data_IF_746255973163
#
_entry.id   IF_746255973163
#
_cell.length_a   1.000
_cell.length_b   1.000
_cell.length_c   1.000
_cell.angle_alpha   90.00
_cell.angle_beta   90.00
_cell.angle_gamma   90.00
#
_symmetry.space_group_name_H-M   'P 1'
#
loop_
_entity.id
_entity.type
_entity.pdbx_description
1 polymer ?
#
# COMPACT_ATOMS: atom_id res chain seq x y z
N UNK A 1 -86.19 36.34 10.80
CA UNK A 1 -85.38 34.56 10.92
C UNK A 1 -84.11 34.12 10.47
N UNK A 2 -83.36 34.64 11.14
CA UNK A 2 -81.76 34.23 10.92
C UNK A 2 -81.48 32.87 10.56
N UNK A 3 -80.94 32.37 10.13
CA UNK A 3 -80.24 31.17 9.75
C UNK A 3 -78.36 30.83 9.89
N UNK A 4 -78.32 31.29 10.94
CA UNK A 4 -76.87 31.40 10.85
C UNK A 4 -75.93 30.92 12.38
N UNK A 5 -76.44 29.73 12.31
CA UNK A 5 -75.82 29.34 13.65
C UNK A 5 -75.83 27.92 13.53
N UNK A 6 -75.12 26.94 12.81
CA UNK A 6 -74.51 25.44 13.23
C UNK A 6 -73.29 25.30 11.76
N UNK A 7 -71.89 26.04 12.39
CA UNK A 7 -70.52 25.06 11.69
C UNK A 7 -69.88 25.81 12.99
N UNK A 8 -69.32 24.95 13.90
CA UNK A 8 -68.45 25.47 15.14
C UNK A 8 -68.54 24.34 15.62
N UNK A 9 -68.17 22.94 15.37
CA UNK A 9 -67.90 21.60 16.44
C UNK A 9 -67.22 20.65 15.60
N UNK A 10 -67.09 20.78 14.59
CA UNK A 10 -66.29 19.36 14.09
C UNK A 10 -64.91 19.70 14.02
N UNK A 11 -64.21 20.92 13.69
CA UNK A 11 -62.50 21.26 13.82
C UNK A 11 -61.76 20.77 15.13
N UNK A 12 -62.10 20.90 16.18
CA UNK A 12 -61.61 20.35 17.42
C UNK A 12 -61.15 19.12 17.77
N UNK A 13 -62.01 18.18 17.64
CA UNK A 13 -61.85 16.84 17.82
C UNK A 13 -61.12 15.82 16.98
N UNK A 14 -61.20 16.79 15.35
CA UNK A 14 -60.36 16.28 14.34
C UNK A 14 -58.40 16.56 14.52
N UNK A 15 -58.46 17.53 14.83
CA UNK A 15 -56.82 17.96 15.11
C UNK A 15 -56.45 17.23 16.77
N UNK A 16 -57.52 17.45 17.56
CA UNK A 16 -56.84 16.35 18.64
C UNK A 16 -56.57 15.11 18.45
N UNK A 17 -57.18 14.18 17.70
CA UNK A 17 -56.85 12.88 17.18
C UNK A 17 -55.89 12.69 16.22
N UNK A 18 -55.69 13.89 15.10
CA UNK A 18 -54.38 13.65 14.34
C UNK A 18 -53.14 14.24 15.30
N UNK A 19 -53.07 14.75 16.30
CA UNK A 19 -52.09 15.03 17.64
C UNK A 19 -51.66 13.77 18.61
N UNK A 20 -52.76 13.33 18.18
CA UNK A 20 -52.43 12.01 19.24
C UNK A 20 -51.99 10.70 18.66
N UNK A 21 -52.04 10.88 17.15
CA UNK A 21 -51.29 9.80 16.45
C UNK A 21 -50.40 9.87 16.40
N UNK A 22 -49.53 11.31 15.74
CA UNK A 22 -48.63 11.71 15.34
C UNK A 22 -47.36 11.57 16.74
N UNK A 23 -48.21 11.72 18.18
CA UNK A 23 -47.28 11.39 19.24
C UNK A 23 -47.29 10.14 19.33
N UNK A 24 -48.11 9.75 19.47
CA UNK A 24 -48.20 7.97 19.32
C UNK A 24 -46.80 7.27 18.70
N UNK A 25 -47.11 7.96 16.92
CA UNK A 25 -46.14 7.98 15.78
C UNK A 25 -44.35 7.89 16.55
N UNK A 26 -44.28 9.08 16.74
CA UNK A 26 -42.98 9.65 17.55
C UNK A 26 -43.00 8.55 18.34
N UNK A 27 -43.28 8.47 19.63
CA UNK A 27 -43.10 7.24 20.73
C UNK A 27 -42.63 6.02 19.86
N UNK A 28 -43.28 5.46 19.10
CA UNK A 28 -42.96 4.27 18.85
C UNK A 28 -41.71 4.15 18.13
N UNK A 29 -41.67 5.24 17.16
CA UNK A 29 -40.19 5.80 16.78
C UNK A 29 -39.05 5.55 17.36
N UNK A 30 -39.24 6.15 18.55
CA UNK A 30 -38.29 6.47 20.02
C UNK A 30 -37.93 5.50 19.78
N UNK A 31 -39.22 4.65 20.66
CA UNK A 31 -39.01 3.00 21.47
C UNK A 31 -37.93 2.21 20.29
N UNK A 32 -38.46 2.25 19.24
CA UNK A 32 -37.50 1.53 18.10
C UNK A 32 -36.20 1.80 18.02
N UNK A 33 -35.70 3.36 17.92
CA UNK A 33 -34.62 4.05 18.04
C UNK A 33 -33.16 3.34 19.51
N UNK A 34 -34.66 3.46 21.02
CA UNK A 34 -33.66 2.87 21.68
C UNK A 34 -33.02 1.73 21.78
N UNK A 35 -34.27 0.65 21.08
CA UNK A 35 -33.80 -0.45 21.11
C UNK A 35 -32.87 -0.95 20.27
N UNK A 36 -32.08 -0.26 19.31
CA UNK A 36 -31.04 -0.43 18.24
C UNK A 36 -29.63 -0.49 18.97
N UNK A 37 -29.76 0.38 20.22
CA UNK A 37 -28.55 0.94 20.64
C UNK A 37 -28.46 0.26 22.43
N UNK A 38 -28.51 -0.77 22.39
CA UNK A 38 -28.14 -1.63 23.24
C UNK A 38 -26.24 -2.42 22.90
N UNK A 39 -25.45 -2.04 23.01
CA UNK A 39 -23.94 -2.83 22.69
C UNK A 39 -24.14 -3.56 23.59
N UNK A 40 -24.16 -4.72 22.83
CA UNK A 40 -24.01 -6.17 23.36
C UNK A 40 -22.97 -6.14 23.99
N UNK A 41 -22.38 -6.33 25.11
CA UNK A 41 -21.15 -6.74 26.13
C UNK A 41 -21.21 -8.29 25.36
N UNK A 42 -19.95 -8.69 24.63
CA UNK A 42 -19.34 -9.78 24.50
C UNK A 42 -18.22 -9.88 25.25
N UNK A 43 -18.64 -10.94 26.37
CA UNK A 43 -17.58 -11.27 27.18
C UNK A 43 -16.92 -12.53 26.33
N UNK A 44 -15.01 -12.34 26.62
CA UNK A 44 -14.49 -13.45 25.86
C UNK A 44 -14.08 -14.90 26.83
N UNK A 45 -14.36 -15.67 26.24
CA UNK A 45 -14.49 -17.00 26.90
C UNK A 45 -12.83 -17.28 26.52
N UNK A 46 -11.93 -17.85 27.21
CA UNK A 46 -10.94 -18.53 27.71
C UNK A 46 -10.61 -19.85 26.37
N UNK A 47 -9.64 -19.82 25.38
CA UNK A 47 -9.64 -20.65 24.59
C UNK A 47 -10.29 -20.75 23.06
N UNK A 48 -9.72 -20.23 22.24
CA UNK A 48 -9.80 -20.68 20.77
C UNK A 48 -11.22 -21.17 19.88
N UNK A 49 -12.48 -21.07 20.83
CA UNK A 49 -13.90 -21.31 19.82
C UNK A 49 -14.18 -20.25 19.50
N UNK A 50 -15.21 -20.39 18.25
CA UNK A 50 -15.55 -19.52 17.71
C UNK A 50 -16.80 -19.16 18.79
N UNK A 51 -16.83 -17.91 18.90
CA UNK A 51 -17.96 -16.97 19.90
C UNK A 51 -19.38 -16.77 18.92
N UNK A 52 -20.75 -17.23 19.23
CA UNK A 52 -21.71 -17.20 18.86
C UNK A 52 -22.75 -16.19 19.60
N UNK A 53 -23.08 -14.96 19.06
CA UNK A 53 -24.00 -14.46 20.16
C UNK A 53 -25.17 -15.01 20.02
N UNK A 54 -25.84 -15.72 20.65
CA UNK A 54 -27.11 -15.85 20.88
C UNK A 54 -28.45 -14.69 21.44
N UNK A 55 -29.31 -14.36 20.78
CA UNK A 55 -29.77 -13.13 21.52
C UNK A 55 -30.34 -13.33 22.73
N UNK A 56 -30.05 -13.10 23.55
CA UNK A 56 -31.24 -13.14 24.91
C UNK A 56 -32.51 -13.22 24.61
N UNK A 57 -33.59 -14.05 24.95
CA UNK A 57 -34.52 -13.46 25.00
C UNK A 57 -35.16 -13.62 26.14
N UNK A 58 -35.93 -11.91 26.70
CA UNK A 58 -35.86 -11.93 27.45
C UNK A 58 -37.39 -11.83 27.47
N UNK A 59 -38.44 -13.13 28.18
CA UNK A 59 -39.40 -13.03 28.40
C UNK A 59 -40.29 -12.40 28.83
N UNK A 60 -41.59 -12.23 28.11
CA UNK A 60 -42.55 -11.01 28.28
C UNK A 60 -43.64 -11.92 28.15
N UNK A 61 -44.23 -11.99 29.33
CA UNK A 61 -45.93 -12.93 28.72
C UNK A 61 -46.63 -12.57 27.74
N UNK A 62 -47.33 -13.72 27.15
CA UNK A 62 -48.20 -13.82 26.29
C UNK A 62 -49.07 -13.34 25.97
N UNK A 63 -49.36 -12.81 24.79
CA UNK A 63 -50.68 -13.10 23.88
C UNK A 63 -50.20 -12.23 22.68
N UNK A 64 -49.56 -12.46 21.87
CA UNK A 64 -49.64 -11.89 20.20
C UNK A 64 -49.32 -12.94 19.43
N UNK A 65 -49.58 -12.99 18.43
CA UNK A 65 -49.95 -14.06 17.31
C UNK A 65 -48.74 -13.36 16.24
N UNK A 66 -47.70 -14.92 16.30
CA UNK A 66 -46.83 -14.65 15.54
C UNK A 66 -46.91 -15.11 13.81
N UNK A 67 -46.83 -14.11 13.60
CA UNK A 67 -46.42 -13.99 12.00
C UNK A 67 -44.99 -14.55 12.14
N UNK A 68 -44.75 -15.94 11.33
CA UNK A 68 -43.42 -16.57 10.98
C UNK A 68 -43.41 -16.28 9.78
N UNK A 69 -42.59 -14.65 9.48
CA UNK A 69 -41.53 -14.52 8.59
C UNK A 69 -40.03 -15.57 8.45
N UNK A 70 -40.41 -15.83 7.47
CA UNK A 70 -38.84 -16.91 7.02
C UNK A 70 -37.87 -16.25 6.26
N UNK A 71 -37.47 -15.69 7.59
CA UNK A 71 -36.07 -14.87 7.13
C UNK A 71 -35.22 -15.74 8.11
N UNK A 72 -34.09 -16.21 6.39
CA UNK A 72 -33.04 -16.86 7.09
C UNK A 72 -32.08 -15.71 8.09
N UNK A 73 -31.91 -16.41 9.48
CA UNK A 73 -31.28 -15.27 10.39
C UNK A 73 -29.90 -15.37 9.82
N UNK A 74 -29.36 -14.88 9.51
CA UNK A 74 -27.90 -14.44 9.02
C UNK A 74 -27.36 -14.46 10.63
N UNK A 75 -26.63 -15.66 11.04
CA UNK A 75 -25.55 -15.85 12.11
C UNK A 75 -24.64 -14.67 11.80
N UNK A 76 -25.51 -13.43 12.69
CA UNK A 76 -24.23 -12.42 12.92
C UNK A 76 -22.86 -13.07 13.53
N UNK A 77 -21.61 -13.12 13.25
CA UNK A 77 -20.57 -13.34 13.85
C UNK A 77 -20.02 -12.52 14.57
N UNK A 78 -19.17 -12.49 15.83
CA UNK A 78 -19.15 -11.31 16.68
C UNK A 78 -18.26 -11.02 16.15
N UNK A 79 -17.44 -9.78 15.57
CA UNK A 79 -15.93 -9.88 15.01
C UNK A 79 -15.28 -9.45 16.38
N UNK A 80 -13.92 -10.38 15.47
CA UNK A 80 -12.76 -10.60 16.41
C UNK A 80 -12.58 -9.35 16.91
N UNK A 81 -12.56 -9.51 18.28
CA UNK A 81 -11.38 -7.88 18.63
C UNK A 81 -10.08 -7.65 18.14
N UNK A 82 -9.98 -6.67 17.45
CA UNK A 82 -8.95 -6.01 16.62
C UNK A 82 -7.49 -6.10 17.07
N UNK A 83 -6.70 -6.41 17.13
CA UNK A 83 -5.43 -6.38 17.79
C UNK A 83 -4.26 -5.40 16.84
N UNK A 84 -3.25 -5.34 17.17
CA UNK A 84 -2.39 -5.02 16.22
C UNK A 84 -1.46 -6.03 15.92
N UNK A 85 -1.19 -6.21 14.72
CA UNK A 85 -0.37 -7.06 13.76
C UNK A 85 1.21 -6.76 14.71
N UNK A 86 1.82 -7.92 15.10
CA UNK A 86 3.36 -8.17 15.36
C UNK A 86 4.48 -8.56 14.64
N UNK A 87 3.66 -9.49 13.39
CA UNK A 87 4.77 -10.31 12.36
C UNK A 87 6.06 -10.89 12.82
N UNK A 88 5.25 -11.55 14.22
CA UNK A 88 6.34 -12.53 15.18
C UNK A 88 6.81 -14.11 14.71
N UNK A 89 5.85 -14.26 13.16
CA UNK A 89 6.03 -15.19 12.99
C UNK A 89 7.37 -15.76 11.95
N UNK A 90 8.04 -16.93 11.82
CA UNK A 90 9.23 -17.06 10.61
C UNK A 90 9.05 -16.59 9.59
N UNK A 91 9.49 -16.25 9.00
CA UNK A 91 9.95 -16.54 7.08
C UNK A 91 9.50 -17.30 6.80
N UNK A 92 8.18 -17.91 5.70
CA UNK A 92 8.07 -18.90 5.04
C UNK A 92 8.94 -19.32 4.10
N UNK A 93 9.08 -20.63 3.73
CA UNK A 93 10.06 -20.98 2.73
C UNK A 93 9.89 -20.55 1.50
N UNK A 94 10.53 -19.98 0.46
CA UNK A 94 10.84 -19.39 -0.78
C UNK A 94 11.55 -20.50 -1.51
N UNK A 95 11.27 -20.87 -2.63
CA UNK A 95 11.80 -21.59 -3.46
C UNK A 95 11.89 -20.67 -5.26
N UNK A 96 10.79 -19.65 -5.07
CA UNK A 96 10.44 -18.88 -6.15
C UNK A 96 9.42 -18.05 -5.91
N UNK A 97 8.84 -17.66 -6.57
CA UNK A 97 7.74 -16.98 -6.85
C UNK A 97 6.44 -16.93 -7.93
N UNK A 98 5.07 -16.90 -7.66
CA UNK A 98 4.13 -17.93 -8.42
C UNK A 98 3.30 -16.39 -8.60
N UNK A 99 2.60 -16.20 -9.99
CA UNK A 99 2.03 -14.98 -10.21
C UNK A 99 0.91 -14.93 -9.10
N UNK A 100 0.79 -13.81 -8.87
CA UNK A 100 -0.34 -13.17 -7.72
C UNK A 100 -1.35 -12.55 -8.34
N UNK A 101 -1.43 -11.77 -9.16
CA UNK A 101 -2.46 -10.48 -9.82
C UNK A 101 -1.29 -9.99 -11.10
N UNK A 102 -2.52 -9.32 -12.06
CA UNK A 102 -2.25 -8.53 -13.01
C UNK A 102 -3.65 -7.89 -13.26
N UNK A 103 -3.83 -6.27 -13.58
CA UNK A 103 -4.52 -5.66 -13.43
C UNK A 103 -5.16 -5.28 -15.07
N UNK A 104 -4.39 -5.30 -15.86
CA UNK A 104 -4.02 -4.89 -17.03
C UNK A 104 -4.89 -3.44 -17.43
N UNK A 105 -4.67 -3.17 -16.47
CA UNK A 105 -5.14 -1.60 -16.83
C UNK A 105 -4.87 -0.91 -17.89
N UNK A 106 -3.38 -0.92 -18.64
CA UNK A 106 -3.32 0.04 -19.86
C UNK A 106 -4.13 -0.51 -20.96
N UNK A 107 -4.27 -1.74 -21.13
CA UNK A 107 -4.70 -2.61 -22.48
C UNK A 107 -6.52 -2.34 -22.47
N UNK A 108 -7.02 -1.82 -20.83
CA UNK A 108 -8.20 -1.66 -20.46
C UNK A 108 -8.88 -0.35 -20.63
N UNK A 109 -7.73 0.68 -20.89
CA UNK A 109 -7.59 1.78 -20.83
C UNK A 109 -8.41 2.90 -22.54
N UNK A 110 -8.05 1.17 -23.79
CA UNK A 110 -8.53 1.48 -24.47
C UNK A 110 -9.82 1.42 -25.31
N UNK A 111 -10.16 1.19 -24.25
CA UNK A 111 -12.05 1.12 -24.54
C UNK A 111 -12.87 1.56 -22.59
N UNK A 112 -11.92 1.83 -21.93
CA UNK A 112 -12.50 2.35 -20.67
C UNK A 112 -12.16 3.48 -20.14
N UNK A 113 -12.50 4.31 -18.89
CA UNK A 113 -12.25 5.31 -18.39
C UNK A 113 -10.64 4.73 -16.99
N UNK A 114 -10.05 4.63 -17.40
CA UNK A 114 -9.07 4.34 -16.35
C UNK A 114 -7.85 5.09 -16.07
N UNK A 115 -7.87 5.60 -14.92
CA UNK A 115 -7.08 6.80 -14.44
C UNK A 115 -5.62 6.50 -15.05
N UNK A 116 -4.68 7.75 -15.27
CA UNK A 116 -3.08 7.67 -15.33
C UNK A 116 -2.98 7.46 -14.15
N UNK A 117 -1.52 6.64 -14.29
CA UNK A 117 -0.78 6.12 -13.05
C UNK A 117 0.37 6.28 -12.78
N UNK A 118 1.01 6.13 -12.05
CA UNK A 118 2.70 6.03 -11.44
C UNK A 118 2.78 5.49 -10.26
N UNK A 119 3.72 5.07 -9.60
CA UNK A 119 4.50 5.07 -8.42
C UNK A 119 3.30 4.07 -7.89
N UNK A 120 3.04 2.29 -8.50
CA UNK A 120 2.03 1.90 -8.09
C UNK A 120 2.90 1.09 -6.36
N UNK A 121 1.73 0.53 -5.97
CA UNK A 121 2.34 -0.17 -4.80
C UNK A 121 1.09 -0.95 -4.00
N UNK A 122 1.52 -2.45 -3.50
CA UNK A 122 0.46 -3.05 -2.62
C UNK A 122 0.75 -2.95 -1.64
N UNK A 123 -0.38 -3.07 -0.62
CA UNK A 123 -0.59 -3.57 0.61
C UNK A 123 -1.62 -4.20 1.54
N UNK A 124 -1.06 -5.20 2.11
CA UNK A 124 -2.42 -6.26 3.00
C UNK A 124 -3.23 -5.38 3.82
N UNK A 125 -4.53 -5.54 4.64
CA UNK A 125 -5.14 -5.97 5.75
C UNK A 125 -4.91 -7.52 5.98
N UNK A 126 -5.52 -7.61 7.25
CA UNK A 126 -5.43 -8.87 7.77
C UNK A 126 -6.34 -9.71 6.83
N UNK A 127 -7.31 -9.67 5.76
CA UNK A 127 -7.68 -10.42 5.24
C UNK A 127 -7.64 -10.02 3.47
N UNK A 128 -7.54 -8.72 3.02
CA UNK A 128 -7.30 -8.50 1.62
C UNK A 128 -5.96 -7.79 1.31
N UNK A 129 -5.50 -7.70 0.08
CA UNK A 129 -4.34 -7.26 -0.46
C UNK A 129 -5.28 -6.20 -1.78
N UNK A 130 -4.70 -4.60 -1.26
CA UNK A 130 -5.63 -3.46 -1.99
C UNK A 130 -4.21 -3.07 -2.95
N UNK A 131 -3.81 -2.44 -3.92
CA UNK A 131 -3.38 -1.91 -4.98
C UNK A 131 -3.60 -0.43 -4.72
N UNK A 132 -2.51 0.44 -4.85
CA UNK A 132 -2.34 1.66 -4.91
C UNK A 132 -1.58 1.93 -6.11
N UNK A 133 -1.76 3.74 -6.13
CA UNK A 133 -0.84 4.41 -7.15
C UNK A 133 -1.10 6.38 -6.74
N UNK A 134 -0.47 6.59 -7.79
CA UNK A 134 -0.99 8.13 -7.70
C UNK A 134 -1.35 8.61 -8.69
N UNK A 135 -2.10 9.25 -8.90
CA UNK A 135 -2.94 9.30 -9.98
C UNK A 135 -2.46 10.59 -10.32
N UNK A 136 -2.48 11.49 -11.55
CA UNK A 136 -2.32 12.12 -12.44
C UNK A 136 -3.96 12.99 -12.52
N UNK A 137 -4.57 13.27 -11.99
CA UNK A 137 -6.23 13.98 -12.18
C UNK A 137 -6.83 13.52 -13.41
N UNK A 138 -6.25 12.61 -14.65
CA UNK A 138 -6.92 12.80 -15.67
C UNK A 138 -7.46 10.57 -15.46
N UNK A 139 -8.12 10.67 -16.66
CA UNK A 139 -7.59 9.54 -17.44
C UNK A 139 -7.24 9.05 -18.63
N UNK A 140 -6.57 8.08 -19.15
CA UNK A 140 -5.88 7.73 -20.24
C UNK A 140 -6.36 8.35 -21.70
N UNK A 141 -7.41 7.75 -21.56
CA UNK A 141 -8.57 8.33 -22.65
C UNK A 141 -8.75 9.98 -23.04
N UNK A 142 -8.46 10.31 -21.97
CA UNK A 142 -8.69 12.12 -21.87
C UNK A 142 -7.76 12.58 -22.00
N UNK A 143 -7.83 14.26 -23.26
CA UNK A 143 -6.97 15.33 -23.66
C UNK A 143 -5.69 15.52 -22.47
N UNK A 144 -6.12 15.83 -20.93
CA UNK A 144 -5.68 16.05 -19.98
C UNK A 144 -4.53 14.96 -20.23
N UNK A 145 -4.82 13.41 -20.36
CA UNK A 145 -3.65 12.57 -20.24
C UNK A 145 -1.92 12.87 -20.94
N UNK A 146 -1.81 13.73 -22.00
CA UNK A 146 -1.43 14.54 -22.60
C UNK A 146 -0.06 15.24 -21.06
N UNK A 147 1.11 14.55 -21.81
CA UNK A 147 2.05 15.23 -20.69
C UNK A 147 2.28 15.05 -19.22
N UNK A 148 1.52 13.57 -18.69
CA UNK A 148 1.18 13.13 -17.50
C UNK A 148 3.21 12.25 -17.25
N UNK A 149 4.12 12.87 -17.72
CA UNK A 149 5.70 12.44 -17.46
C UNK A 149 6.12 13.26 -16.03
N UNK A 150 5.39 14.25 -15.94
CA UNK A 150 5.68 14.69 -14.67
C UNK A 150 5.29 14.14 -13.71
N UNK A 151 6.58 14.31 -12.52
CA UNK A 151 6.40 13.54 -11.08
C UNK A 151 5.48 14.43 -10.10
N UNK A 152 5.60 15.58 -10.22
CA UNK A 152 4.80 15.78 -9.24
C UNK A 152 3.83 17.19 -9.85
N UNK A 153 2.51 17.07 -9.54
CA UNK A 153 1.84 18.18 -10.07
C UNK A 153 0.81 18.45 -8.60
N UNK A 154 0.17 19.20 -8.75
CA UNK A 154 -1.23 19.86 -7.86
C UNK A 154 -1.95 18.81 -7.75
N UNK A 155 -2.43 17.94 -9.19
CA UNK A 155 -3.46 17.08 -9.29
C UNK A 155 -3.23 15.44 -8.79
N UNK A 156 -1.94 15.45 -8.41
CA UNK A 156 -2.10 13.58 -8.38
C UNK A 156 -2.61 13.42 -7.05
N UNK A 157 -3.22 12.45 -6.84
CA UNK A 157 -3.85 11.95 -5.91
C UNK A 157 -3.37 10.29 -5.35
N UNK A 158 -3.31 10.40 -4.12
CA UNK A 158 -3.47 8.77 -4.21
C UNK A 158 -4.56 7.80 -4.11
N UNK A 159 -4.68 6.33 -5.25
CA UNK A 159 -5.50 5.90 -5.51
C UNK A 159 -5.30 4.90 -4.38
N UNK A 160 -6.71 4.09 -3.99
CA UNK A 160 -6.46 2.68 -3.69
C UNK A 160 -8.05 1.88 -4.01
N UNK A 161 -7.57 0.81 -4.13
CA UNK A 161 -8.50 -0.06 -4.78
C UNK A 161 -7.96 -1.93 -4.31
N UNK A 162 -9.29 -2.75 -4.55
CA UNK A 162 -8.80 -3.83 -3.96
C UNK A 162 -7.43 -4.62 -5.09
N UNK A 163 -6.98 -5.76 -4.88
CA UNK A 163 -5.71 -5.97 -5.79
C UNK A 163 -6.21 -6.42 -6.64
N UNK A 164 -6.15 -6.06 -8.26
CA UNK A 164 -6.45 -6.76 -9.22
C UNK A 164 -7.91 -6.18 -10.04
N UNK A 165 -8.10 -4.87 -9.52
CA UNK A 165 -9.29 -4.40 -9.59
C UNK A 165 -8.33 -3.26 -10.37
N UNK A 166 -8.48 -2.67 -11.61
CA UNK A 166 -7.44 -1.46 -12.48
C UNK A 166 -8.36 -0.19 -11.68
N UNK A 167 -7.70 0.91 -11.66
CA UNK A 167 -8.33 2.75 -10.87
C UNK A 167 -9.30 2.90 -12.32
N UNK A 168 -10.18 2.51 -12.28
CA UNK A 168 -11.37 3.22 -12.71
C UNK A 168 -12.53 4.50 -12.23
N UNK A 169 -13.36 5.40 -13.03
CA UNK A 169 -13.89 6.27 -12.12
C UNK A 169 -14.31 6.40 -10.61
N UNK A 170 -14.76 4.91 -10.20
CA UNK A 170 -15.39 5.06 -9.03
C UNK A 170 -14.17 4.84 -7.90
N UNK A 171 -13.31 4.86 -8.44
CA UNK A 171 -11.78 4.14 -7.61
C UNK A 171 -11.83 5.50 -6.13
N UNK A 172 -11.51 4.99 -4.87
CA UNK A 172 -11.61 6.00 -4.04
C UNK A 172 -9.99 6.76 -4.09
N UNK A 173 -10.36 7.82 -4.17
CA UNK A 173 -8.84 8.96 -3.60
C UNK A 173 -8.75 9.06 -2.27
N UNK A 174 -7.58 8.77 -2.04
CA UNK A 174 -7.35 8.43 -0.36
C UNK A 174 -7.27 9.98 0.24
N UNK A 175 -6.24 10.77 -0.61
CA UNK A 175 -5.45 11.80 -0.13
C UNK A 175 -4.66 12.84 -1.35
N UNK A 176 -4.34 14.10 -1.49
CA UNK A 176 -3.83 14.76 -2.53
C UNK A 176 -2.35 14.46 -2.33
N UNK A 177 -1.68 13.75 -3.26
CA UNK A 177 -0.11 13.35 -3.03
C UNK A 177 0.43 13.04 -4.22
N UNK A 178 1.87 13.52 -4.11
CA UNK A 178 2.67 12.92 -5.22
C UNK A 178 3.67 12.34 -4.91
N UNK A 179 4.02 11.65 -3.87
CA UNK A 179 4.86 10.74 -2.71
C UNK A 179 3.73 10.07 -1.65
N UNK A 180 3.98 8.85 -1.61
CA UNK A 180 3.33 8.23 -0.50
C UNK A 180 3.67 7.08 0.10
N UNK A 181 3.41 6.77 1.29
CA UNK A 181 3.13 5.26 1.74
C UNK A 181 2.20 4.58 2.34
N UNK A 182 1.40 3.43 2.08
CA UNK A 182 0.49 3.28 2.87
C UNK A 182 0.87 1.79 3.77
N UNK A 183 -0.01 1.66 5.28
CA UNK A 183 0.02 0.20 5.90
C UNK A 183 -1.42 0.15 6.76
N UNK A 184 -1.35 -0.88 7.02
CA UNK A 184 -2.40 -1.49 8.04
C UNK A 184 -1.86 -1.98 9.22
N UNK A 185 -1.91 -1.47 10.34
CA UNK A 185 -1.34 -1.75 11.87
C UNK A 185 -2.08 -2.86 12.54
N UNK A 186 -3.20 -3.80 11.67
CA UNK A 186 -3.99 -4.69 12.32
C UNK A 186 -5.64 -4.27 12.78
N UNK A 187 -5.52 -2.93 13.24
CA UNK A 187 -6.92 -2.01 13.55
C UNK A 187 -7.51 -1.31 12.13
N UNK A 188 -6.71 -0.35 11.61
CA UNK A 188 -6.81 0.14 10.53
C UNK A 188 -5.86 0.91 9.38
N UNK A 189 -5.65 1.43 8.34
CA UNK A 189 -5.14 2.34 7.10
C UNK A 189 -4.30 3.40 8.06
N UNK A 190 -3.10 3.61 7.43
CA UNK A 190 -2.31 4.35 7.98
C UNK A 190 -1.96 5.01 6.58
N UNK A 191 -2.18 6.40 6.13
CA UNK A 191 -1.40 6.67 4.43
C UNK A 191 -0.84 7.51 5.23
N UNK A 192 0.36 7.59 4.03
CA UNK A 192 1.36 9.04 4.39
C UNK A 192 1.76 9.96 3.10
N UNK A 193 0.94 11.04 3.10
CA UNK A 193 0.47 11.31 1.72
C UNK A 193 1.36 13.05 1.64
N UNK A 194 2.24 13.02 0.73
CA UNK A 194 3.09 14.25 0.49
C UNK A 194 2.52 14.72 -0.51
N UNK A 195 2.43 16.37 -0.83
CA UNK A 195 2.24 17.21 -1.59
C UNK A 195 2.48 18.68 -0.92
N UNK A 196 2.56 19.52 -2.07
CA UNK A 196 2.85 20.48 -1.90
C UNK A 196 4.25 21.62 -2.97
N UNK A 197 4.67 22.25 -2.51
CA UNK A 197 5.72 22.97 -3.71
C UNK A 197 6.80 22.11 -3.33
N UNK A 198 8.07 21.88 -3.91
CA UNK A 198 9.57 21.38 -3.95
C UNK A 198 10.31 21.40 -2.76
N UNK A 199 9.85 22.94 -1.95
CA UNK A 199 10.57 23.82 -1.23
C UNK A 199 9.98 23.82 -0.10
N UNK A 200 8.60 23.50 0.09
CA UNK A 200 8.21 23.63 0.97
C UNK A 200 6.68 23.06 0.77
N UNK A 201 6.39 21.25 1.01
CA UNK A 201 5.76 19.94 0.71
C UNK A 201 5.45 19.73 2.10
N UNK A 202 4.36 19.11 2.71
CA UNK A 202 4.24 18.98 3.61
C UNK A 202 3.31 16.97 3.44
N UNK A 203 4.09 16.77 4.61
CA UNK A 203 3.63 14.88 4.50
C UNK A 203 1.81 14.90 5.88
N UNK A 204 0.93 14.53 5.06
CA UNK A 204 -0.10 14.59 5.81
C UNK A 204 0.02 12.59 6.49
N UNK A 205 -0.13 12.41 7.94
CA UNK A 205 -0.51 11.61 8.52
C UNK A 205 -2.19 11.19 8.74
N UNK A 206 -2.60 10.08 7.65
CA UNK A 206 -4.05 10.06 7.85
C UNK A 206 -3.95 8.45 8.15
N UNK A 207 -4.88 8.35 9.47
CA UNK A 207 -5.14 6.98 10.11
C UNK A 207 -6.52 6.75 10.03
N UNK A 208 -7.50 5.53 10.36
CA UNK A 208 -8.63 5.70 9.96
C UNK A 208 -9.78 6.85 9.54
N UNK A 209 -9.05 6.69 8.36
CA UNK A 209 -9.97 8.17 7.28
C UNK A 209 -9.88 9.55 7.78
N UNK A 210 -8.52 9.67 8.88
CA UNK A 210 -8.92 11.15 9.50
C UNK A 210 -7.24 11.69 9.51
N UNK A 211 -7.09 12.96 9.26
CA UNK A 211 -6.13 13.97 9.10
C UNK A 211 -5.34 13.71 11.06
N UNK A 212 -4.49 12.84 11.50
CA UNK A 212 -3.85 12.98 12.66
C UNK A 212 -3.24 13.70 13.22
N UNK A 213 -2.10 13.91 12.01
CA UNK A 213 -0.70 14.54 12.50
C UNK A 213 0.17 14.97 10.91
N UNK A 214 1.21 15.92 10.89
CA UNK A 214 2.18 16.09 9.90
C UNK A 214 3.00 16.70 9.85
N UNK A 215 3.79 16.60 9.22
CA UNK A 215 5.59 17.34 9.38
C UNK A 215 5.67 18.00 7.91
N UNK A 216 6.60 19.00 8.19
CA UNK A 216 6.56 19.69 7.08
C UNK A 216 8.34 19.80 6.43
N UNK A 217 8.72 19.90 5.49
CA UNK A 217 9.88 19.72 4.84
C UNK A 217 11.10 20.43 5.71
N UNK A 218 12.15 19.83 6.00
CA UNK A 218 13.56 19.74 6.73
C UNK A 218 14.12 20.44 5.74
N UNK A 219 14.83 19.79 4.82
CA UNK A 219 15.62 20.87 4.05
C UNK A 219 15.31 21.14 2.41
N UNK A 220 13.96 21.68 2.67
CA UNK A 220 13.27 22.42 1.23
C UNK A 220 13.76 21.80 0.05
N UNK A 221 13.81 20.32 -0.16
CA UNK A 221 14.24 20.42 -1.44
C UNK A 221 13.42 19.02 -1.52
N UNK A 222 12.26 18.64 -1.88
CA UNK A 222 11.52 17.62 -1.91
C UNK A 222 11.44 16.69 -0.98
N UNK A 223 10.19 16.97 -0.14
CA UNK A 223 10.15 15.71 0.74
C UNK A 223 9.21 14.48 0.33
N UNK A 224 10.17 13.45 0.11
CA UNK A 224 9.68 12.47 -0.47
C UNK A 224 9.84 10.94 0.38
N UNK A 225 8.55 9.95 -0.09
CA UNK A 225 8.84 8.78 0.79
C UNK A 225 9.14 7.58 0.22
N UNK A 226 8.27 6.46 0.47
CA UNK A 226 9.18 5.10 0.25
C UNK A 226 8.15 4.77 -0.78
N UNK A 227 7.18 4.90 -1.51
CA UNK A 227 6.49 4.68 -2.94
C UNK A 227 6.19 3.31 -2.44
N UNK A 228 6.18 2.60 -1.59
CA UNK A 228 5.73 1.07 -1.50
C UNK A 228 5.18 1.35 0.61
N UNK A 229 4.80 -0.04 0.91
CA UNK A 229 4.41 -0.43 2.05
C UNK A 229 5.41 0.36 2.99
N UNK A 230 4.52 0.94 4.39
CA UNK A 230 5.18 0.90 5.31
C UNK A 230 5.02 -0.24 6.30
N UNK A 231 5.54 -0.36 7.21
CA UNK A 231 5.21 -1.27 8.44
C UNK A 231 5.13 -1.04 9.15
N UNK A 232 3.96 -1.76 10.10
CA UNK A 232 3.60 -1.65 11.28
C UNK A 232 3.82 -2.60 12.53
N UNK A 233 4.10 -2.55 13.48
CA UNK A 233 4.91 -3.91 14.57
C UNK A 233 4.04 -3.29 16.28
N UNK A 234 3.56 -3.88 16.43
CA UNK A 234 2.55 -3.69 17.82
C UNK A 234 2.22 -2.35 17.85
N UNK A 235 1.63 -2.04 16.70
CA UNK A 235 1.05 -0.44 16.66
C UNK A 235 1.58 0.65 16.26
N UNK A 236 3.25 0.32 15.88
CA UNK A 236 4.81 0.97 15.84
C UNK A 236 4.53 1.55 14.25
N UNK A 237 3.93 2.27 13.90
CA UNK A 237 4.37 2.23 12.06
C UNK A 237 5.57 3.22 11.93
N UNK A 238 6.83 2.31 11.00
CA UNK A 238 7.63 3.47 10.53
C UNK A 238 7.74 3.40 9.36
N UNK A 239 8.01 4.72 8.90
CA UNK A 239 8.27 5.57 7.55
C UNK A 239 9.59 6.09 7.23
N UNK A 240 10.08 5.86 6.14
CA UNK A 240 11.51 6.05 5.68
C UNK A 240 11.02 7.25 4.72
N UNK A 241 11.61 8.69 5.26
CA UNK A 241 11.55 10.11 4.19
C UNK A 241 13.00 10.63 3.73
N UNK A 242 13.15 11.30 3.13
CA UNK A 242 13.96 11.67 2.26
C UNK A 242 13.77 13.16 1.76
N UNK A 243 14.79 14.22 2.37
CA UNK A 243 14.45 15.29 1.97
C UNK A 243 16.21 16.06 2.05
N UNK A 244 16.24 16.78 1.13
CA UNK A 244 17.44 17.03 0.54
C UNK A 244 17.62 16.58 -1.49
N UNK A 245 18.89 16.51 -1.77
CA UNK A 245 19.49 16.43 -3.10
C UNK A 245 19.45 15.02 -3.57
N UNK A 246 18.66 14.78 -4.89
CA UNK A 246 18.98 13.92 -5.54
C UNK A 246 20.29 13.16 -5.79
N UNK A 247 21.00 14.04 -6.17
CA UNK A 247 22.15 13.52 -6.43
C UNK A 247 23.29 13.64 -5.67
N UNK A 248 23.49 14.33 -4.64
CA UNK A 248 24.10 14.61 -3.56
C UNK A 248 23.66 14.27 -2.00
N UNK A 249 24.50 15.13 -0.93
CA UNK A 249 23.73 15.12 0.24
C UNK A 249 22.37 15.32 0.42
N UNK A 250 21.84 14.29 0.94
CA UNK A 250 20.46 14.60 1.44
C UNK A 250 20.24 13.84 2.92
N UNK A 251 19.18 14.61 3.83
CA UNK A 251 18.39 14.04 5.08
C UNK A 251 17.63 13.37 5.56
N UNK A 252 17.71 12.14 5.88
CA UNK A 252 16.98 10.75 5.62
C UNK A 252 16.54 11.24 7.06
N UNK A 253 15.43 10.48 7.39
CA UNK A 253 14.15 10.44 8.84
C UNK A 253 14.04 9.29 8.77
N UNK A 254 13.67 8.66 9.90
CA UNK A 254 12.83 7.56 9.87
C UNK A 254 11.42 7.90 11.54
N UNK A 255 10.23 8.15 10.85
CA UNK A 255 9.69 8.46 11.63
C UNK A 255 8.44 7.23 12.41
N UNK A 256 8.65 7.75 13.50
CA UNK A 256 7.76 6.26 14.14
C UNK A 256 6.29 6.97 14.59
N UNK A 257 5.42 5.89 14.29
CA UNK A 257 3.93 6.45 14.94
C UNK A 257 3.03 5.84 14.95
N UNK A 258 2.38 5.79 16.16
CA UNK A 258 1.28 5.24 16.65
C UNK A 258 -0.34 6.41 16.40
N UNK A 259 -0.99 5.30 16.01
CA UNK A 259 -2.27 5.64 15.76
C UNK A 259 -2.43 6.67 14.22
N UNK A 260 -1.27 6.69 13.83
CA UNK A 260 -1.04 8.08 12.46
C UNK A 260 -0.31 9.09 13.30
N UNK A 261 -0.36 9.32 14.33
CA UNK A 261 0.72 10.61 15.30
C UNK A 261 1.91 10.28 15.36
N UNK A 262 2.71 10.99 14.84
CA UNK A 262 3.96 10.68 15.07
C UNK A 262 4.90 10.82 16.33
N UNK A 263 5.78 9.36 16.94
CA UNK A 263 5.75 9.90 18.38
C UNK A 263 7.50 9.92 18.57
N UNK A 264 8.51 9.98 17.24
CA UNK A 264 10.09 9.51 17.52
C UNK A 264 10.09 10.18 15.91
N UNK A 265 11.59 10.34 15.79
CA UNK A 265 12.24 11.06 14.74
C UNK A 265 13.45 10.40 14.95
N UNK A 266 14.22 9.59 13.90
CA UNK A 266 15.29 9.20 14.09
C UNK A 266 15.77 9.93 12.96
N UNK A 267 17.25 10.26 12.93
CA UNK A 267 17.86 10.53 11.95
C UNK A 267 18.73 9.32 11.32
N UNK A 268 19.13 9.39 10.02
CA UNK A 268 19.33 7.52 9.11
C UNK A 268 21.00 7.58 10.06
N UNK A 269 21.58 6.95 10.32
CA UNK A 269 23.15 6.38 10.87
C UNK A 269 23.67 5.25 10.38
N UNK A 270 24.66 5.01 10.35
CA UNK A 270 25.58 4.30 9.45
C UNK A 270 26.22 4.42 8.13
N UNK A 271 26.40 3.58 7.57
CA UNK A 271 27.37 3.75 6.13
C UNK A 271 26.49 4.57 5.36
N UNK A 272 24.99 3.92 4.67
CA UNK A 272 24.84 4.54 3.63
C UNK A 272 25.01 5.88 3.51
N UNK A 273 24.87 6.56 2.58
CA UNK A 273 25.33 7.77 2.02
C UNK A 273 23.81 8.39 1.38
N UNK A 274 23.02 7.90 0.73
CA UNK A 274 22.17 8.27 -0.19
C UNK A 274 21.08 7.07 0.09
N UNK A 275 19.73 7.69 0.62
CA UNK A 275 18.48 6.19 0.76
C UNK A 275 17.15 6.98 0.22
N UNK A 276 16.97 6.26 -0.92
CA UNK A 276 15.51 6.71 -1.77
C UNK A 276 14.40 6.17 -1.64
N UNK A 277 13.28 5.80 -1.41
CA UNK A 277 12.19 5.28 -1.91
C UNK A 277 12.59 3.86 -1.25
N UNK A 278 12.77 3.78 0.05
CA UNK A 278 12.70 2.27 0.34
C UNK A 278 11.61 1.15 0.24
N UNK A 279 12.18 0.09 0.21
CA UNK A 279 10.98 -1.11 0.33
C UNK A 279 11.51 -1.88 1.55
N UNK A 280 10.60 -1.55 2.07
CA UNK A 280 10.38 -2.03 3.63
C UNK A 280 9.62 -3.61 3.95
N UNK A 281 10.54 -4.49 4.65
CA UNK A 281 9.63 -5.37 5.14
C UNK A 281 9.89 -5.79 6.71
N UNK A 282 8.56 -6.48 7.17
CA UNK A 282 8.76 -6.88 9.12
C UNK A 282 9.87 -7.97 8.96
N UNK A 283 10.99 -7.45 10.03
CA UNK A 283 11.78 -8.15 10.31
C UNK A 283 11.92 -8.82 11.81
N UNK A 284 11.25 -9.13 11.99
CA UNK A 284 11.02 -9.15 13.77
C UNK A 284 12.04 -9.12 14.92
N UNK A 285 12.23 -8.54 15.34
CA UNK A 285 11.30 -7.53 16.26
C UNK A 285 11.44 -6.07 15.53
N UNK A 286 11.98 -6.08 14.59
CA UNK A 286 12.02 -4.69 13.35
C UNK A 286 12.22 -4.71 12.24
N UNK A 287 12.68 -3.79 11.76
CA UNK A 287 11.88 -3.07 10.33
C UNK A 287 13.31 -3.26 9.33
N UNK A 288 13.42 -4.09 8.49
CA UNK A 288 14.66 -3.52 7.25
C UNK A 288 14.10 -2.89 5.82
N UNK A 289 14.64 -2.54 5.43
CA UNK A 289 14.54 -1.77 4.02
C UNK A 289 15.55 -2.02 3.10
N UNK A 290 15.14 -1.95 2.14
CA UNK A 290 16.38 -2.19 0.86
C UNK A 290 15.73 -1.02 -0.36
N UNK A 291 16.79 -0.01 -0.03
CA UNK A 291 16.39 1.16 -0.87
C UNK A 291 17.23 1.55 -1.84
N UNK A 292 17.28 2.81 -2.44
CA UNK A 292 18.27 3.36 -3.66
C UNK A 292 19.12 4.66 -3.38
N UNK A 293 20.22 4.21 -3.79
CA UNK A 293 21.03 5.25 -3.47
C UNK A 293 21.16 5.86 -5.24
N UNK A 294 20.43 7.02 -4.93
CA UNK A 294 20.20 7.70 -6.06
C UNK A 294 21.39 8.93 -6.39
N UNK A 295 22.57 9.02 -5.86
CA UNK A 295 24.13 9.33 -5.82
C UNK A 295 25.18 8.81 -6.20
N UNK A 296 25.79 7.78 -5.39
CA UNK A 296 27.29 6.71 -6.09
C UNK A 296 26.77 5.83 -5.99
N UNK A 297 26.14 4.74 -5.78
CA UNK A 297 26.15 3.35 -5.35
C UNK A 297 25.04 2.77 -6.95
N UNK A 298 25.30 1.87 -7.13
CA UNK A 298 24.04 0.56 -8.12
C UNK A 298 24.12 -0.45 -7.06
N UNK A 299 24.50 -0.80 -6.22
CA UNK A 299 24.37 -1.17 -4.62
C UNK A 299 23.57 -0.96 -4.01
N UNK A 300 22.31 -1.69 -3.20
CA UNK A 300 21.80 -1.02 -2.52
C UNK A 300 21.78 -1.00 -1.26
N UNK A 301 21.25 0.36 -0.99
CA UNK A 301 21.18 0.91 0.89
C UNK A 301 20.59 -0.51 1.83
N UNK A 302 20.88 -0.98 2.72
CA UNK A 302 20.14 -1.25 3.85
C UNK A 302 19.65 -0.43 5.17
N UNK A 303 18.84 -0.15 5.34
CA UNK A 303 18.51 0.14 6.15
C UNK A 303 17.57 -0.40 7.33
N UNK A 304 18.47 -0.53 8.75
CA UNK A 304 17.41 -1.38 9.94
C UNK A 304 17.40 -0.43 11.07
N UNK A 305 15.80 -1.23 11.18
CA UNK A 305 15.10 0.24 12.06
C UNK A 305 14.53 -0.51 13.56
N UNK A 306 15.21 -0.71 14.70
CA UNK A 306 14.85 -0.96 15.79
C UNK A 306 13.82 -0.46 16.24
N UNK A 307 12.85 -0.85 16.34
CA UNK A 307 11.23 -0.37 16.87
C UNK A 307 11.05 -0.15 18.45
N UNK A 308 12.02 -0.77 19.17
CA UNK A 308 11.88 -1.02 20.47
C UNK A 308 12.43 0.67 21.13
N UNK A 309 13.86 0.93 20.61
CA UNK A 309 14.73 1.58 20.84
C UNK A 309 14.78 3.34 19.91
N UNK A 310 14.55 2.97 18.82
CA UNK A 310 14.17 3.64 17.60
C UNK A 310 15.86 3.89 16.99
N UNK A 311 16.88 3.14 17.13
CA UNK A 311 17.95 3.18 16.99
C UNK A 311 18.43 2.77 15.58
N UNK A 312 19.10 3.61 14.69
CA UNK A 312 18.69 3.40 13.16
C UNK A 312 20.51 2.24 12.75
N UNK A 313 20.78 1.42 11.77
CA UNK A 313 21.68 0.71 11.47
C UNK A 313 21.86 0.97 10.07
N UNK A 314 22.90 1.16 9.19
CA UNK A 314 22.57 1.57 7.64
C UNK A 314 24.00 0.45 7.31
N UNK A 315 23.43 -0.13 5.81
CA UNK A 315 25.09 -0.68 5.34
C UNK A 315 24.31 -0.95 3.89
N UNK A 316 24.59 -1.61 3.17
CA UNK A 316 24.57 -1.98 1.50
C UNK A 316 24.53 -3.44 1.60
N UNK A 317 23.44 -3.59 0.30
CA UNK A 317 23.79 -4.95 0.21
C UNK A 317 24.90 -5.69 -0.17
N UNK A 318 25.61 -6.53 0.52
CA UNK A 318 26.84 -7.53 -0.11
C UNK A 318 26.99 -7.90 -1.33
N UNK A 319 25.66 -8.65 -2.00
CA UNK A 319 26.04 -9.49 -3.21
C UNK A 319 26.77 -8.26 -3.86
N UNK A 320 27.89 -8.92 -4.78
CA UNK A 320 28.05 -8.41 -6.05
C UNK A 320 27.35 -7.74 -7.11
N UNK A 321 25.76 -9.00 -7.20
CA UNK A 321 25.02 -8.76 -8.22
C UNK A 321 24.55 -7.90 -8.31
N UNK A 322 24.59 -6.39 -8.53
CA UNK A 322 23.39 -5.48 -8.09
C UNK A 322 22.71 -5.04 -8.25
N UNK A 323 21.32 -4.42 -7.62
CA UNK A 323 20.25 -4.48 -8.13
C UNK A 323 19.73 -3.33 -8.71
N UNK A 324 20.51 -1.92 -8.81
CA UNK A 324 20.07 -1.15 -9.43
C UNK A 324 19.80 -0.82 -10.58
N UNK A 325 19.73 -0.14 -11.54
CA UNK A 325 19.56 0.39 -12.81
C UNK A 325 19.89 2.13 -12.74
N UNK A 326 20.66 2.47 -13.77
CA UNK A 326 22.00 1.79 -14.07
C UNK A 326 22.76 0.68 -13.24
N UNK A 327 23.74 0.22 -14.04
CA UNK A 327 24.70 -0.69 -13.17
C UNK A 327 25.44 -1.17 -14.15
N UNK A 328 26.49 -1.57 -13.82
CA UNK A 328 27.74 -2.38 -14.83
C UNK A 328 27.03 -3.69 -14.92
N UNK A 329 27.54 -4.42 -15.59
CA UNK A 329 27.81 -5.98 -16.14
C UNK A 329 27.85 -6.90 -14.86
N UNK A 330 27.28 -7.91 -14.87
CA UNK A 330 27.60 -8.62 -13.53
C UNK A 330 29.18 -9.42 -13.24
N UNK A 331 29.61 -8.78 -14.27
CA UNK A 331 31.25 -9.75 -14.32
C UNK A 331 31.97 -8.42 -13.79
N UNK A 332 31.77 -7.31 -13.77
CA UNK A 332 32.96 -6.34 -13.80
C UNK A 332 31.90 -5.22 -12.14
N UNK A 333 30.60 -5.80 -11.57
CA UNK A 333 29.87 -4.82 -10.53
C UNK A 333 30.59 -5.57 -9.27
N UNK A 334 30.15 -4.37 -8.30
CA UNK A 334 30.93 -5.05 -7.03
C UNK A 334 29.55 -4.58 -6.36
N UNK A 335 30.22 -5.28 -4.95
CA UNK A 335 29.79 -4.65 -3.66
C UNK A 335 30.55 -4.90 -2.11
N UNK A 336 31.17 -4.74 -1.26
CA UNK A 336 31.74 -4.77 -0.14
C UNK A 336 30.57 -4.59 0.98
N UNK A 337 29.45 -4.06 0.97
CA UNK A 337 28.16 -4.40 2.37
C UNK A 337 28.48 -2.71 3.26
N UNK A 338 29.98 -2.33 2.77
CA UNK A 338 29.50 -1.12 3.78
C UNK A 338 29.41 0.70 3.27
N UNK A 339 29.80 0.50 1.89
CA UNK A 339 30.11 1.60 1.18
C UNK A 339 29.34 1.60 -0.35
N UNK A 340 28.82 2.58 -0.60
CA UNK A 340 28.32 2.19 -2.34
C UNK A 340 29.44 1.96 -3.26
N UNK A 341 29.18 1.21 -4.10
CA UNK A 341 30.18 1.05 -5.25
C UNK A 341 30.88 1.91 -6.21
N UNK A 342 30.25 3.32 -5.89
CA UNK A 342 30.82 4.36 -7.18
C UNK A 342 30.95 4.28 -8.71
N UNK A 343 29.93 2.99 -9.16
CA UNK A 343 29.74 2.27 -9.79
C UNK A 343 27.89 2.48 -10.52
N UNK A 344 28.27 3.72 -12.07
CA UNK A 344 27.10 4.43 -12.71
C UNK A 344 25.72 4.89 -11.49
N UNK A 345 26.46 5.79 -10.61
CA UNK A 345 25.64 6.38 -9.77
C UNK A 345 25.16 7.97 -10.55
N UNK A 346 24.18 8.68 -9.64
CA UNK A 346 23.80 9.29 -10.15
C UNK A 346 22.37 9.03 -11.05
N UNK A 347 21.76 8.08 -10.82
CA UNK A 347 20.49 7.73 -11.23
C UNK A 347 20.29 6.57 -10.47
N UNK A 348 19.40 5.75 -10.63
CA UNK A 348 18.67 4.78 -10.05
C UNK A 348 16.85 4.04 -10.49
N UNK A 349 16.34 3.01 -9.46
CA UNK A 349 15.33 2.32 -9.92
C UNK A 349 14.75 2.22 -8.22
N UNK A 350 13.33 2.32 -7.88
CA UNK A 350 13.26 1.89 -6.74
C UNK A 350 13.01 0.32 -6.86
N UNK A 351 13.45 -0.95 -6.09
CA UNK A 351 13.67 -2.33 -6.20
C UNK A 351 13.40 -2.24 -4.51
N UNK A 352 13.77 -3.90 -4.94
CA UNK A 352 13.43 -4.82 -3.41
C UNK A 352 14.45 -6.20 -3.48
N UNK A 353 14.65 -6.02 -2.01
CA UNK A 353 15.53 -7.50 -1.78
C UNK A 353 14.68 -7.86 -0.26
N UNK A 354 15.12 -9.33 -0.17
CA UNK A 354 15.12 -9.57 1.49
C UNK A 354 16.07 -10.77 1.77
N UNK A 355 16.26 -10.85 2.98
CA UNK A 355 17.50 -11.74 3.46
C UNK A 355 16.84 -13.25 3.43
N UNK A 356 17.43 -14.05 3.17
CA UNK A 356 16.80 -15.77 3.57
C UNK A 356 18.85 -16.25 4.53
N UNK A 357 17.81 -16.05 5.60
CA UNK A 357 19.78 -16.49 6.31
C UNK A 357 20.55 -15.73 5.52
N UNK A 358 21.60 -16.48 5.36
CA UNK A 358 22.89 -15.74 4.32
C UNK A 358 22.86 -15.39 3.13
N UNK A 359 21.72 -16.11 2.21
CA UNK A 359 21.24 -16.03 1.17
C UNK A 359 20.54 -14.33 0.63
N UNK A 360 20.47 -14.19 -0.41
CA UNK A 360 19.52 -13.48 -0.56
C UNK A 360 18.76 -13.26 -1.62
N UNK A 361 16.93 -12.69 -1.72
CA UNK A 361 16.08 -12.90 -2.59
C UNK A 361 16.48 -11.74 -3.42
N UNK A 362 16.41 -11.42 -4.35
CA UNK A 362 16.24 -10.00 -5.12
C UNK A 362 15.79 -10.16 -6.78
N UNK A 363 15.03 -8.49 -6.57
CA UNK A 363 14.54 -8.41 -8.17
C UNK A 363 14.75 -7.28 -8.82
N UNK A 364 15.47 -7.19 -10.05
CA UNK A 364 15.72 -6.22 -10.70
C UNK A 364 15.15 -6.47 -12.23
N UNK A 365 16.16 -5.26 -13.14
CA UNK A 365 15.65 -5.06 -14.60
C UNK A 365 16.62 -5.96 -15.00
N UNK A 366 16.32 -6.81 -16.72
CA UNK A 366 17.55 -7.26 -16.90
C UNK A 366 18.09 -6.55 -17.71
N UNK A 367 17.34 -5.80 -18.36
CA UNK A 367 18.55 -4.56 -18.78
C UNK A 367 19.75 -3.96 -17.91
N UNK A 368 20.68 -3.62 -18.34
CA UNK A 368 21.44 -2.90 -17.27
C UNK A 368 21.83 -1.34 -17.11
N UNK A 369 21.04 -0.08 -17.89
CA UNK A 369 21.05 0.70 -18.50
C UNK A 369 19.51 1.13 -18.16
N UNK A 370 18.51 0.36 -18.88
CA UNK A 370 17.00 0.63 -19.23
C UNK A 370 16.11 0.06 -18.04
N UNK A 371 14.93 0.45 -17.99
CA UNK A 371 13.72 -0.21 -17.09
C UNK A 371 13.28 -0.77 -18.18
N UNK A 372 14.00 -1.82 -19.07
CA UNK A 372 13.19 -3.40 -19.67
C UNK A 372 13.66 -4.46 -18.90
N UNK A 373 12.67 -4.89 -18.86
CA UNK A 373 12.83 -6.24 -18.35
C UNK A 373 12.68 -6.74 -17.05
N UNK A 374 12.32 -7.72 -16.46
CA UNK A 374 12.83 -8.11 -15.02
C UNK A 374 12.36 -9.10 -14.58
N UNK A 375 13.90 -9.66 -13.80
CA UNK A 375 14.33 -11.02 -13.10
C UNK A 375 14.32 -11.11 -11.85
N UNK A 376 13.95 -12.01 -11.05
CA UNK A 376 14.34 -12.78 -9.71
C UNK A 376 15.04 -13.55 -9.47
N UNK A 377 15.83 -13.69 -8.85
CA UNK A 377 16.80 -15.00 -8.14
C UNK A 377 17.11 -15.20 -6.87
N UNK A 378 17.78 -15.85 -6.41
CA UNK A 378 18.80 -15.85 -4.69
C UNK A 378 19.87 -16.03 -5.04
N UNK A 379 20.75 -15.26 -4.16
CA UNK A 379 22.02 -14.82 -4.39
C UNK A 379 22.41 -15.95 -3.15
N UNK A 380 23.72 -17.10 -3.50
CA UNK A 380 23.89 -17.71 -2.32
C UNK A 380 24.92 -16.76 -1.72
N UNK A 381 24.90 -16.85 -0.43
CA UNK A 381 25.84 -16.03 0.48
C UNK A 381 25.56 -14.70 0.27
N UNK A 382 24.32 -13.89 -0.46
CA UNK A 382 24.55 -12.53 -1.41
C UNK A 382 24.05 -11.64 -0.29
N UNK A 383 23.83 -12.26 1.28
CA UNK A 383 23.36 -11.10 2.45
C UNK A 383 24.51 -11.24 3.16
N UNK A 384 25.81 -12.08 3.09
CA UNK A 384 26.18 -11.97 4.44
C UNK A 384 27.75 -11.78 3.87
N UNK A 385 28.13 -12.43 2.56
CA UNK A 385 29.75 -12.55 1.86
C UNK A 385 29.95 -11.09 0.88
N UNK A 386 30.57 -10.34 1.16
CA UNK A 386 31.25 -9.12 0.21
C UNK A 386 30.97 -9.67 -1.15
N UNK A 387 30.48 -9.55 -2.20
CA UNK A 387 31.02 -9.37 -3.69
C UNK A 387 30.05 -10.85 -4.09
N UNK A 388 29.73 -11.74 -3.57
CA UNK A 388 28.95 -12.83 -4.03
C UNK A 388 28.32 -12.77 -5.01
N UNK A 389 28.42 -13.77 -6.14
CA UNK A 389 27.77 -13.57 -7.32
C UNK A 389 27.27 -14.89 -7.79
N UNK A 390 27.12 -15.98 -6.85
CA UNK A 390 26.33 -17.30 -7.47
C UNK A 390 24.97 -16.83 -7.24
N UNK A 391 24.13 -16.85 -8.37
CA UNK A 391 22.73 -17.18 -8.47
C UNK A 391 21.91 -18.79 -8.93
N UNK A 392 20.64 -18.68 -7.94
CA UNK A 392 20.50 -19.42 -8.12
C UNK A 392 18.38 -19.39 -8.15
N UNK A 393 17.94 -20.07 -8.71
CA UNK A 393 16.51 -20.39 -9.19
C UNK A 393 16.04 -18.76 -9.27
N UNK A 394 16.74 -18.72 -11.10
CA UNK A 394 16.20 -17.45 -11.36
C UNK A 394 14.89 -17.68 -12.81
N UNK A 395 14.25 -16.74 -11.86
CA UNK A 395 13.15 -16.49 -13.40
C UNK A 395 13.17 -15.28 -13.76
N UNK A 396 12.75 -15.03 -14.94
CA UNK A 396 11.72 -14.15 -15.52
C UNK A 396 10.40 -13.97 -15.68
N UNK A 397 9.96 -12.49 -14.86
CA UNK A 397 8.78 -12.36 -14.91
C UNK A 397 8.30 -10.99 -15.96
N UNK A 398 9.16 -10.33 -16.78
CA UNK A 398 9.10 -9.64 -17.90
C UNK A 398 10.27 -9.82 -18.59
N UNK A 399 10.16 -10.43 -19.74
CA UNK A 399 11.03 -10.07 -20.70
C UNK A 399 11.87 -9.90 -21.26
N UNK A 400 13.15 -9.57 -21.89
CA UNK A 400 13.91 -8.63 -22.16
C UNK A 400 13.51 -8.08 -22.89
N UNK A 401 13.53 -6.69 -23.10
CA UNK A 401 12.94 -5.32 -24.27
C UNK A 401 11.66 -5.32 -24.14
N UNK A 402 10.92 -6.18 -22.94
CA UNK A 402 9.41 -5.36 -22.04
C UNK A 402 9.71 -4.65 -21.37
N UNK A 403 8.81 -3.42 -21.69
CA UNK A 403 9.06 -2.28 -20.33
C UNK A 403 8.42 -3.00 -18.80
N UNK A 404 9.73 -2.69 -18.25
CA UNK A 404 9.02 -2.38 -16.40
C UNK A 404 9.39 -0.87 -15.66
N UNK A 405 9.64 -0.84 -14.21
CA UNK A 405 9.98 0.58 -13.95
C UNK A 405 10.44 0.09 -12.35
N UNK A 406 9.55 0.27 -11.66
CA UNK A 406 9.46 0.83 -9.98
C UNK A 406 9.07 -1.05 -9.57
N UNK A 407 9.38 -1.45 -8.38
CA UNK A 407 9.32 -2.66 -7.72
C UNK A 407 9.44 -2.24 -6.80
N UNK A 408 8.69 -2.87 -5.72
CA UNK A 408 8.53 -2.96 -4.40
C UNK A 408 7.81 -4.07 -3.72
N UNK A 409 8.38 -4.29 -2.57
CA UNK A 409 8.23 -5.62 -1.57
C UNK A 409 6.85 -5.52 -0.86
N UNK A 410 5.96 -6.20 -0.59
CA UNK A 410 4.95 -6.16 0.81
C UNK A 410 5.10 -7.87 1.13
N UNK A 411 4.70 -8.10 2.58
CA UNK A 411 4.69 -9.08 3.69
C UNK A 411 2.77 -9.09 3.58
N UNK A 412 2.85 -10.85 3.87
CA UNK A 412 1.61 -11.32 3.91
C UNK A 412 1.58 -12.19 5.00
N UNK A 413 0.68 -12.13 6.01
CA UNK A 413 0.52 -12.89 7.27
C UNK A 413 0.08 -14.41 7.17
N UNK A 414 0.93 -15.81 6.56
CA UNK A 414 0.10 -17.26 6.31
C UNK A 414 0.02 -17.06 8.03
N UNK A 415 -0.53 -18.31 7.89
CA UNK A 415 -1.27 -19.11 8.68
C UNK A 415 -0.08 -19.32 10.38
N UNK A 416 0.94 -19.69 9.88
CA UNK A 416 2.27 -20.39 10.50
C UNK A 416 3.29 -19.59 9.82
N UNK A 417 3.77 -19.01 8.87
CA UNK A 417 4.83 -18.08 8.50
C UNK A 417 4.63 -16.78 7.88
N UNK A 418 5.53 -15.77 7.75
CA UNK A 418 5.33 -14.35 6.84
C UNK A 418 5.86 -14.88 5.71
N UNK A 419 4.75 -14.48 4.21
CA UNK A 419 5.06 -14.64 2.98
C UNK A 419 5.92 -13.51 2.84
N UNK A 420 6.59 -13.11 1.63
CA UNK A 420 7.12 -11.70 0.59
C UNK A 420 6.26 -11.65 -0.80
N UNK A 421 5.75 -10.84 -0.70
CA UNK A 421 5.47 -10.89 -2.16
C UNK A 421 6.21 -9.72 -2.93
N UNK A 422 5.75 -9.38 -4.22
CA UNK A 422 6.63 -8.18 -4.88
C UNK A 422 5.57 -7.66 -6.14
N UNK A 423 5.85 -6.22 -6.21
CA UNK A 423 5.09 -5.86 -7.68
C UNK A 423 6.34 -5.55 -8.50
N UNK A 424 5.77 -5.48 -10.03
CA UNK A 424 6.44 -4.40 -10.59
C UNK A 424 5.47 -3.80 -11.35
N UNK A 425 6.18 -2.34 -11.77
CA UNK A 425 5.35 -1.32 -12.11
C UNK A 425 5.38 -1.81 -13.63
N UNK A 426 4.70 -2.11 -14.85
CA UNK A 426 4.69 -1.84 -15.93
C UNK A 426 4.64 -0.36 -16.97
N UNK A 427 5.72 0.31 -16.49
CA UNK A 427 5.69 1.74 -17.60
C UNK A 427 5.10 1.94 -18.78
N UNK A 428 4.84 2.40 -19.51
CA UNK A 428 3.91 2.50 -20.45
C UNK A 428 3.75 3.88 -21.07
N UNK A 429 4.58 4.72 -22.25
CA UNK A 429 4.19 6.15 -22.86
C UNK A 429 5.46 6.76 -23.01
N UNK A 430 5.73 7.82 -22.77
CA UNK A 430 6.49 8.62 -22.53
C UNK A 430 7.81 8.63 -21.42
N UNK A 431 8.83 8.27 -21.38
CA UNK A 431 9.44 8.78 -22.83
C UNK A 431 10.12 8.11 -24.27
N UNK A 432 9.98 6.63 -23.30
CA UNK A 432 10.68 5.55 -24.51
C UNK A 432 9.49 5.55 -25.66
N UNK A 433 8.31 5.44 -25.34
CA UNK A 433 7.15 5.28 -26.70
C UNK A 433 6.85 6.75 -26.65
N UNK A 434 7.53 7.64 -28.03
CA UNK A 434 7.31 8.59 -28.27
C UNK A 434 5.82 8.79 -29.84
N UNK A 435 5.07 7.39 -29.65
CA UNK A 435 3.36 7.70 -30.34
C UNK A 435 2.62 8.38 -29.63
N UNK A 436 2.89 8.03 -28.41
CA UNK A 436 1.90 8.52 -27.25
C UNK A 436 2.21 9.97 -26.46
N UNK A 437 1.35 10.63 -25.91
CA UNK A 437 2.17 11.95 -25.21
C UNK A 437 1.45 12.14 -23.49
N UNK A 438 1.12 10.25 -23.32
CA UNK A 438 1.03 10.09 -22.07
C UNK A 438 2.01 9.24 -21.39
N UNK A 439 2.30 9.39 -20.35
CA UNK A 439 3.01 8.46 -19.33
C UNK A 439 1.86 7.49 -18.34
N UNK A 440 1.63 6.36 -18.28
CA UNK A 440 0.91 6.09 -17.31
C UNK A 440 1.78 4.09 -16.69
N UNK A 441 1.22 3.08 -16.36
CA UNK A 441 1.04 1.84 -16.19
C UNK A 441 0.14 1.28 -15.63
N UNK A 442 0.09 -0.25 -15.92
CA UNK A 442 0.01 -1.48 -15.51
C UNK A 442 0.84 -1.67 -14.40
N UNK A 443 0.36 -3.00 -13.62
CA UNK A 443 0.83 -3.43 -12.56
C UNK A 443 0.81 -5.00 -12.46
N UNK A 444 1.67 -5.76 -12.46
CA UNK A 444 2.19 -7.42 -12.21
C UNK A 444 2.36 -7.74 -10.14
N UNK A 445 1.80 -8.76 -9.97
CA UNK A 445 2.05 -8.92 -8.70
C UNK A 445 2.41 -10.42 -8.69
N UNK A 446 3.57 -10.97 -7.53
CA UNK A 446 4.46 -12.23 -7.40
C UNK A 446 4.65 -11.90 -5.80
N UNK A 447 3.81 -13.62 -5.42
CA UNK A 447 4.14 -14.26 -4.17
C UNK A 447 5.20 -15.35 -4.18
N UNK A 448 5.72 -15.36 -2.91
CA UNK A 448 6.21 -16.41 -2.39
C UNK A 448 5.69 -17.70 -2.45
N UNK A 449 6.19 -18.52 -3.31
CA UNK A 449 5.96 -20.08 -3.05
C UNK A 449 7.01 -21.22 -2.35
N UNK A 450 6.74 -22.33 -2.18
CA UNK A 450 8.06 -23.41 -1.58
C UNK A 450 7.79 -24.40 -2.50
N UNK A 451 6.73 -24.18 -3.48
CA UNK A 451 6.29 -25.45 -4.55
C UNK A 451 7.60 -24.92 -5.53
N UNK A 452 6.73 -25.54 -6.78
CA UNK A 452 6.84 -25.43 -8.30
C UNK A 452 6.61 -24.08 -9.03
N UNK A 453 7.05 -23.32 -9.53
CA UNK A 453 6.21 -22.56 -10.24
C UNK A 453 6.79 -22.42 -11.77
N UNK A 454 5.92 -22.31 -12.25
CA UNK A 454 5.48 -21.83 -13.72
C UNK A 454 6.78 -21.23 -14.51
N UNK A 455 7.25 -21.46 -15.97
CA UNK A 455 8.28 -20.01 -16.42
C UNK A 455 6.90 -19.90 -16.72
N UNK A 456 7.24 -18.47 -17.63
CA UNK A 456 6.76 -17.66 -18.28
C UNK A 456 7.25 -16.14 -18.50
N UNK A 457 6.19 -15.19 -18.92
CA UNK A 457 7.01 -13.60 -18.98
C UNK A 457 5.52 -12.91 -18.81
N UNK A 458 5.21 -11.72 -18.04
CA UNK A 458 4.26 -11.04 -17.55
C UNK A 458 4.20 -9.91 -17.88
N UNK A 459 4.39 -8.95 -19.53
CA UNK A 459 4.65 -7.86 -19.69
C UNK A 459 3.01 -7.38 -19.55
N UNK A 460 3.20 -5.68 -19.73
CA UNK A 460 2.10 -5.23 -19.93
C UNK A 460 1.16 -6.12 -21.57
N UNK A 461 1.46 -5.76 -22.38
CA UNK A 461 1.26 -6.56 -23.55
C UNK A 461 -0.13 -5.73 -24.18
N UNK A 462 -0.36 -4.34 -23.94
CA UNK A 462 -0.91 -3.68 -24.40
C UNK A 462 -0.41 -3.13 -26.32
N UNK A 463 -1.13 -2.88 -26.98
CA UNK A 463 -0.79 -2.85 -28.62
C UNK A 463 -0.58 -1.45 -28.14
N UNK A 464 1.01 -0.37 -28.54
CA UNK A 464 0.90 0.81 -28.32
C UNK A 464 -0.06 1.76 -29.48
N UNK A 465 0.13 1.05 -30.65
CA UNK A 465 -0.83 1.44 -31.45
C UNK A 465 -2.42 1.72 -31.58
N UNK A 466 -2.62 0.87 -31.06
CA UNK A 466 -3.95 0.80 -30.55
C UNK A 466 -4.51 1.97 -29.35
N UNK A 467 -3.73 2.43 -28.43
CA UNK A 467 -3.83 3.65 -27.60
C UNK A 467 -4.30 4.84 -27.95
N UNK A 468 -4.83 5.53 -27.15
CA UNK A 468 -4.90 7.12 -27.32
C UNK A 468 -4.11 7.65 -27.47
N UNK A 469 -3.85 8.71 -28.28
CA UNK A 469 -2.62 9.66 -28.32
C UNK A 469 -2.54 10.35 -27.53
#
# INVERSE_FOLDING_TARGET
MNPNQKIITIGSASLTIATICFLMQVAILVTTITLHFKQHDCNSPPNNQVMICEPTIIERNKTEIVYLINTTVEKEICPKPSEYRNWSKPQCNIAGFAPFSKDNSIRLSAGGDIWVTREPYVSCDLDKCYQFALGQGTTLNNRHSNDTVHDRTPYRTLLMNELGVPFHLGTRQVCIAWSSSSCHDGKAWLHVCITGDDTNATASFIYNGRLVDSIGSWSKNILRTQESECVCINGTCTVVMTDGSASGKADTRILFTVEGKITHVSKLSGSAQHVEECSCYPRYPGVRCICRDNWKGSNRPIVDINVKNYSIVSSYVCSGLVGDTPRRNDRLSNSHCLDPNNEKGGHGVKGWAFDDGDDLWMGRTINETLRLGYETFKVIKGWSQPNSKLQTNRQVIVEKGNRSGYSGIFSVEGKNCINRCFYVELIRGRKEETRVWWTSNSIVVFCGTSGTYGTGSWPDGADINLMPI
#
